data_IF_296195881315
#
_entry.id   IF_296195881315
#
_cell.length_a   1.000
_cell.length_b   1.000
_cell.length_c   1.000
_cell.angle_alpha   90.00
_cell.angle_beta   90.00
_cell.angle_gamma   90.00
#
_symmetry.space_group_name_H-M   'P 1'
#
loop_
_entity.id
_entity.type
_entity.pdbx_description
1 polymer ?
#
# COMPACT_ATOMS: atom_id res chain seq x y z
N UNK A 1 -12.11 8.47 17.65
CA UNK A 1 -12.48 9.49 15.88
C UNK A 1 -10.65 9.05 15.00
N UNK A 2 -11.37 8.78 13.52
CA UNK A 2 -9.97 8.27 12.97
C UNK A 2 -9.47 9.78 12.23
N UNK A 3 -8.27 9.52 11.97
CA UNK A 3 -7.19 10.32 11.32
C UNK A 3 -7.66 10.08 9.84
N UNK A 4 -7.24 10.98 8.94
CA UNK A 4 -6.90 11.27 7.73
C UNK A 4 -5.84 9.85 7.60
N UNK A 5 -5.48 9.62 6.18
CA UNK A 5 -4.57 8.74 5.90
C UNK A 5 -2.75 9.76 6.05
N UNK A 6 -2.28 9.41 6.68
CA UNK A 6 -1.08 10.24 7.38
C UNK A 6 0.06 9.38 6.98
N UNK A 7 1.60 9.89 6.99
CA UNK A 7 3.12 9.14 6.85
C UNK A 7 2.76 7.95 8.24
N UNK A 8 3.60 6.98 8.16
CA UNK A 8 3.87 6.28 9.20
C UNK A 8 5.04 7.31 9.73
N UNK A 9 4.48 7.62 11.56
CA UNK A 9 5.82 8.24 12.25
C UNK A 9 5.53 7.51 13.62
N UNK A 10 6.88 7.84 14.71
CA UNK A 10 7.40 7.36 15.73
C UNK A 10 6.49 7.35 16.73
N UNK A 11 5.15 7.87 16.71
CA UNK A 11 3.75 7.99 17.57
C UNK A 11 2.65 7.50 17.60
N UNK A 12 2.70 6.74 16.30
CA UNK A 12 1.53 5.32 16.03
C UNK A 12 2.22 4.29 16.68
N UNK A 13 1.26 3.52 17.85
CA UNK A 13 0.66 2.53 18.12
C UNK A 13 0.21 1.35 16.96
N UNK A 14 1.58 0.62 17.03
CA UNK A 14 1.39 -0.66 15.82
C UNK A 14 1.33 -2.04 16.83
N UNK A 15 1.81 -2.42 18.01
CA UNK A 15 1.60 -3.62 19.17
C UNK A 15 0.52 -4.05 18.68
N UNK A 16 -1.33 -3.17 19.20
CA UNK A 16 -2.39 -4.58 18.66
C UNK A 16 -2.83 -4.67 18.01
N UNK A 17 -2.03 -4.15 16.40
CA UNK A 17 -3.20 -4.07 14.87
C UNK A 17 -2.81 -5.43 14.58
N UNK A 18 -3.92 -5.76 14.16
CA UNK A 18 -4.55 -7.57 13.96
C UNK A 18 -5.28 -7.45 12.76
N UNK A 19 -4.55 -7.99 10.94
CA UNK A 19 -5.46 -7.71 10.22
C UNK A 19 -6.37 -9.23 10.03
N UNK A 20 -5.38 -10.06 10.79
CA UNK A 20 -5.96 -11.68 10.48
C UNK A 20 -5.16 -12.46 9.12
N UNK A 21 -4.01 -11.53 8.86
CA UNK A 21 -2.96 -12.18 8.00
C UNK A 21 -1.23 -11.37 8.96
N UNK A 22 -0.71 -12.73 9.22
CA UNK A 22 0.17 -13.01 9.78
C UNK A 22 1.51 -11.86 9.62
N UNK A 23 1.77 -12.18 8.49
CA UNK A 23 2.52 -11.69 7.50
C UNK A 23 2.54 -10.00 7.50
N UNK A 24 1.18 -9.61 7.13
CA UNK A 24 0.92 -8.32 7.60
C UNK A 24 1.18 -7.50 8.29
N UNK A 25 0.91 -8.04 9.39
CA UNK A 25 0.94 -7.39 10.68
C UNK A 25 2.14 -7.49 11.67
N UNK A 26 3.13 -8.72 11.00
CA UNK A 26 4.43 -8.99 12.09
C UNK A 26 5.43 -7.70 10.52
N UNK A 27 4.72 -7.48 9.05
CA UNK A 27 5.70 -6.20 8.85
C UNK A 27 5.69 -4.91 8.65
N UNK A 28 4.60 -4.89 9.44
CA UNK A 28 4.01 -3.35 9.67
C UNK A 28 4.54 -2.91 11.40
N UNK A 29 4.72 -3.96 12.41
CA UNK A 29 5.47 -4.01 13.57
C UNK A 29 6.94 -3.99 13.27
N UNK A 30 7.59 -4.79 12.42
CA UNK A 30 9.06 -4.90 12.73
C UNK A 30 9.45 -4.21 11.55
N UNK A 31 9.30 -3.42 10.17
CA UNK A 31 10.08 -3.47 9.18
C UNK A 31 9.28 -1.97 8.39
N UNK A 32 8.00 -1.97 8.54
CA UNK A 32 7.48 -0.43 7.93
C UNK A 32 8.69 0.58 8.51
N UNK A 33 8.89 0.75 9.44
CA UNK A 33 9.34 2.27 10.01
C UNK A 33 10.73 2.13 8.93
N UNK A 34 11.64 0.92 9.01
CA UNK A 34 12.99 1.07 9.13
C UNK A 34 12.57 0.98 7.52
N UNK A 35 12.04 0.49 6.68
CA UNK A 35 11.79 0.54 5.38
C UNK A 35 11.41 1.90 4.69
N UNK A 36 10.90 2.54 5.70
CA UNK A 36 10.57 3.97 5.78
C UNK A 36 11.96 5.13 5.61
N UNK A 37 12.96 4.52 6.31
CA UNK A 37 14.13 5.39 6.63
C UNK A 37 15.21 4.99 5.72
N UNK A 38 15.23 3.80 4.68
CA UNK A 38 15.60 3.31 4.41
C UNK A 38 15.09 3.99 2.93
N UNK A 39 13.92 4.04 2.47
CA UNK A 39 14.00 4.44 1.19
C UNK A 39 13.41 3.39 0.52
N UNK A 40 12.97 1.90 0.91
CA UNK A 40 12.05 0.67 0.51
C UNK A 40 10.67 0.86 0.38
N UNK A 41 10.25 1.68 0.78
CA UNK A 41 8.65 1.81 0.73
C UNK A 41 8.33 3.29 1.97
N UNK A 42 7.54 3.82 1.10
CA UNK A 42 6.28 4.72 2.15
C UNK A 42 5.13 4.23 2.24
N UNK A 43 5.03 4.18 3.52
CA UNK A 43 4.18 3.86 4.44
C UNK A 43 3.11 4.57 5.04
N UNK A 44 1.93 4.95 4.77
CA UNK A 44 0.54 5.51 5.23
C UNK A 44 -0.21 4.73 6.16
N UNK A 45 -0.52 5.16 7.17
CA UNK A 45 -1.74 4.93 8.19
C UNK A 45 -2.78 6.40 8.23
N UNK A 46 -4.07 5.01 8.98
CA UNK A 46 -5.33 6.10 9.60
C UNK A 46 -5.13 5.25 10.92
N UNK A 47 -5.39 6.13 11.93
CA UNK A 47 -5.31 5.96 13.37
C UNK A 47 -6.38 6.49 14.21
N UNK A 48 -6.92 5.41 15.25
CA UNK A 48 -7.86 5.75 16.27
C UNK A 48 -6.60 6.90 17.45
N UNK A 49 -6.58 7.97 18.27
CA UNK A 49 -5.78 8.40 18.44
C UNK A 49 -4.42 8.06 18.03
N UNK A 50 -3.35 7.26 18.42
CA UNK A 50 -2.35 6.86 18.27
C UNK A 50 -2.30 5.48 17.87
N UNK A 51 -3.36 4.70 18.11
CA UNK A 51 -3.49 3.37 18.10
C UNK A 51 -4.00 2.78 15.91
N UNK A 52 -2.99 2.33 15.50
CA UNK A 52 -3.32 1.90 13.77
C UNK A 52 -4.32 1.54 13.45
N UNK A 53 -5.28 1.56 13.01
CA UNK A 53 -6.46 0.63 12.31
C UNK A 53 -6.36 -0.09 10.94
N UNK A 54 -5.54 0.79 10.05
CA UNK A 54 -5.49 0.18 8.64
C UNK A 54 -4.00 0.85 8.19
N UNK A 55 -3.38 0.12 7.19
CA UNK A 55 -2.14 1.23 6.67
C UNK A 55 -2.13 0.30 4.90
N UNK A 56 -1.33 0.89 4.16
CA UNK A 56 -0.85 0.29 3.15
C UNK A 56 0.67 1.15 3.05
N UNK A 57 1.52 0.66 2.01
CA UNK A 57 2.71 1.08 1.12
C UNK A 57 2.75 0.81 0.11
N UNK A 58 3.75 1.95 -0.23
CA UNK A 58 3.69 2.59 -1.78
C UNK A 58 5.47 2.35 -2.06
N UNK A 59 5.87 1.60 -3.19
CA UNK A 59 7.16 1.84 -3.32
C UNK A 59 7.33 1.75 -5.24
N UNK A 60 8.62 2.46 -5.99
CA UNK A 60 8.51 2.30 -6.88
C UNK A 60 9.01 0.69 -7.99
N UNK A 61 8.90 0.63 -8.49
CA UNK A 61 8.78 -0.70 -9.26
C UNK A 61 8.90 -0.55 -11.07
N UNK A 62 9.00 -2.04 -11.09
CA UNK A 62 9.34 -2.41 -13.30
C UNK A 62 8.00 -3.49 -13.07
N UNK A 63 7.40 -3.82 -13.70
CA UNK A 63 6.44 -4.72 -13.90
C UNK A 63 6.89 -5.57 -16.01
N UNK A 64 7.44 -6.36 -15.71
CA UNK A 64 7.90 -7.25 -17.41
C UNK A 64 6.82 -6.82 -18.17
N UNK A 65 7.86 -6.64 -19.31
CA UNK A 65 6.48 -6.70 -20.15
C UNK A 65 5.62 -8.03 -21.04
N UNK A 66 6.09 -8.98 -20.06
CA UNK A 66 5.79 -10.88 -20.56
C UNK A 66 4.50 -10.63 -19.16
N UNK A 67 4.65 -10.08 -18.60
CA UNK A 67 3.42 -10.59 -17.36
C UNK A 67 2.46 -9.11 -17.51
N UNK A 68 2.48 -8.33 -18.50
CA UNK A 68 1.53 -7.34 -18.08
C UNK A 68 0.82 -7.73 -19.53
N UNK A 69 -0.78 -7.32 -19.03
CA UNK A 69 -1.61 -7.19 -19.39
C UNK A 69 -1.80 -6.35 -20.97
N UNK A 70 -2.17 -6.98 -22.52
CA UNK A 70 -1.80 -5.82 -23.89
C UNK A 70 -2.10 -4.30 -23.84
N UNK A 71 -3.07 -4.07 -22.93
CA UNK A 71 -3.21 -2.75 -23.04
C UNK A 71 -2.39 -1.78 -22.09
N UNK A 72 -1.95 -2.48 -21.05
CA UNK A 72 -0.85 -1.97 -20.14
C UNK A 72 0.54 -1.59 -20.74
N UNK A 73 0.86 -3.03 -21.58
CA UNK A 73 2.01 -3.12 -21.95
C UNK A 73 2.70 -2.51 -23.70
N UNK A 74 1.51 -1.98 -24.16
CA UNK A 74 1.48 -1.86 -25.76
C UNK A 74 1.98 -0.06 -26.11
N UNK A 75 3.41 -0.38 -26.76
CA UNK A 75 4.71 1.05 -26.84
C UNK A 75 5.11 0.88 -25.58
N UNK A 76 5.40 0.59 -24.32
CA UNK A 76 5.82 0.50 -23.64
C UNK A 76 7.52 -0.60 -23.61
N UNK A 77 8.13 0.25 -22.54
CA UNK A 77 9.94 -0.43 -22.75
C UNK A 77 9.75 -1.25 -21.40
N UNK A 78 10.80 -2.07 -21.81
CA UNK A 78 10.97 -2.93 -20.11
C UNK A 78 12.26 -3.33 -19.41
N UNK A 79 11.93 -2.92 -18.19
CA UNK A 79 10.26 -3.03 -17.47
C UNK A 79 9.28 -2.14 -17.34
N UNK A 80 8.27 -2.00 -17.67
CA UNK A 80 7.14 -1.10 -17.89
C UNK A 80 7.13 -0.39 -16.21
N UNK A 81 7.40 0.89 -16.27
CA UNK A 81 7.54 1.44 -15.20
C UNK A 81 6.05 1.84 -14.25
N UNK A 82 6.21 1.22 -12.84
CA UNK A 82 4.86 0.63 -12.16
C UNK A 82 5.40 1.65 -11.00
N UNK A 83 4.40 2.07 -10.15
CA UNK A 83 3.99 2.24 -8.71
C UNK A 83 3.73 0.66 -7.85
N UNK A 84 4.45 0.11 -7.65
CA UNK A 84 3.91 -1.03 -6.27
C UNK A 84 2.97 -0.97 -5.23
N UNK A 85 1.44 -1.53 -5.29
CA UNK A 85 0.82 -1.23 -3.73
C UNK A 85 1.37 -2.22 -3.14
N UNK A 86 2.67 -2.14 -2.20
CA UNK A 86 3.49 -3.59 -1.64
C UNK A 86 2.74 -4.48 -0.84
N UNK A 87 2.14 -3.55 0.37
CA UNK A 87 0.99 -4.57 1.27
C UNK A 87 -0.19 -3.07 1.34
N UNK A 88 -1.51 -3.64 1.95
CA UNK A 88 -2.64 -2.57 2.37
C UNK A 88 -3.70 -3.90 3.23
N UNK A 89 -3.75 -2.97 4.22
CA UNK A 89 -4.24 -3.89 5.42
C UNK A 89 -5.26 -3.53 6.33
N UNK A 90 -6.61 -3.70 6.93
CA UNK A 90 -7.01 -3.25 7.75
C UNK A 90 -7.51 -4.01 9.49
N UNK A 91 -7.20 -3.62 10.59
CA UNK A 91 -7.40 -4.23 11.65
C UNK A 91 -8.89 -5.11 11.05
N UNK A 92 -8.83 -6.39 12.00
CA UNK A 92 -10.15 -6.98 12.08
C UNK A 92 -11.55 -6.15 12.72
N UNK A 93 -10.94 -6.07 13.79
CA UNK A 93 -12.26 -4.58 14.20
C UNK A 93 -12.58 -3.62 12.98
N UNK A 94 -12.22 -3.46 12.36
CA UNK A 94 -12.45 -2.34 11.35
C UNK A 94 -12.65 -2.42 10.12
N UNK A 95 -12.69 -4.17 9.57
CA UNK A 95 -12.89 -4.43 8.56
C UNK A 95 -14.06 -4.30 8.25
N UNK A 96 -14.77 -4.10 6.72
CA UNK A 96 -16.13 -4.00 6.30
C UNK A 96 -16.92 -2.67 6.80
N UNK A 97 -15.99 -1.61 6.71
CA UNK A 97 -16.18 -0.08 7.44
C UNK A 97 -15.74 0.73 6.48
N UNK A 98 -15.50 -0.09 5.02
CA UNK A 98 -15.41 0.80 3.68
C UNK A 98 -13.51 1.44 4.21
N UNK A 99 -13.31 1.57 4.74
CA UNK A 99 -11.79 1.77 5.42
C UNK A 99 -10.55 1.11 4.49
N UNK A 100 -10.83 -0.40 3.70
CA UNK A 100 -9.81 -0.65 2.62
C UNK A 100 -10.31 0.09 1.08
N UNK A 101 -11.39 0.44 0.78
CA UNK A 101 -10.98 1.27 -0.33
C UNK A 101 -11.12 2.34 -0.18
N UNK A 102 -11.58 3.50 1.09
CA UNK A 102 -10.59 4.29 1.15
C UNK A 102 -8.93 4.63 1.30
N UNK A 103 -8.25 3.29 1.57
CA UNK A 103 -7.18 3.42 1.74
C UNK A 103 -6.50 3.26 0.65
N UNK A 104 -7.17 2.32 -0.85
CA UNK A 104 -6.89 2.06 -2.21
C UNK A 104 -7.23 3.23 -2.75
N UNK A 105 -7.53 3.95 -2.87
CA UNK A 105 -8.23 5.44 -2.96
C UNK A 105 -7.42 6.60 -2.82
N UNK A 106 -6.67 6.38 -1.68
CA UNK A 106 -5.76 7.36 -1.17
C UNK A 106 -4.66 7.20 -2.08
N UNK A 107 -4.16 5.64 -2.04
CA UNK A 107 -2.78 5.16 -2.68
C UNK A 107 -2.85 5.20 -4.37
N UNK A 108 -3.97 5.53 -4.52
CA UNK A 108 -4.12 5.79 -5.98
C UNK A 108 -4.00 7.21 -6.61
N UNK A 109 -4.80 8.03 -5.45
CA UNK A 109 -4.35 9.87 -5.86
C UNK A 109 -2.94 9.80 -5.10
N UNK A 110 -1.74 9.45 -4.76
CA UNK A 110 -0.85 9.77 -4.24
C UNK A 110 0.31 9.15 -5.28
N UNK A 111 -0.07 8.13 -5.76
CA UNK A 111 0.83 7.67 -7.64
C UNK A 111 0.19 8.56 -8.72
N UNK A 112 -1.04 8.92 -8.81
CA UNK A 112 -1.69 9.95 -9.87
C UNK A 112 -0.59 11.33 -9.61
N UNK A 113 -0.49 11.67 -8.12
CA UNK A 113 0.54 12.68 -7.74
C UNK A 113 1.75 12.65 -8.10
N UNK A 114 2.26 11.40 -7.97
CA UNK A 114 4.00 11.06 -8.13
C UNK A 114 4.12 10.78 -10.05
N UNK A 115 2.86 10.76 -10.60
CA UNK A 115 3.28 10.40 -12.00
C UNK A 115 2.81 11.67 -12.38
N UNK A 116 2.76 12.86 -12.15
CA UNK A 116 2.93 14.43 -12.37
C UNK A 116 4.18 14.77 -12.62
N UNK A 117 5.37 13.84 -12.25
CA UNK A 117 6.60 14.56 -12.22
C UNK A 117 7.58 13.16 -12.48
N UNK A 118 7.24 11.58 -12.36
CA UNK A 118 7.81 10.69 -13.07
C UNK A 118 6.67 9.72 -13.71
N UNK A 119 7.53 9.06 -14.67
CA UNK A 119 7.03 8.23 -15.83
C UNK A 119 6.52 6.97 -14.85
N UNK A 120 4.84 7.13 -14.69
CA UNK A 120 4.36 5.47 -13.93
C UNK A 120 2.94 5.78 -14.80
N UNK A 121 2.75 3.97 -15.73
CA UNK A 121 2.27 4.03 -15.89
C UNK A 121 0.65 3.11 -15.06
N UNK A 122 0.98 2.56 -14.53
CA UNK A 122 0.20 2.25 -13.21
C UNK A 122 0.26 1.87 -11.90
N UNK A 123 -0.63 1.27 -11.10
CA UNK A 123 -0.55 0.90 -10.03
C UNK A 123 -0.57 -1.25 -10.15
N UNK A 124 0.49 -1.33 -9.96
CA UNK A 124 0.04 -2.88 -9.67
C UNK A 124 0.67 -3.29 -8.07
N UNK A 125 -0.50 -4.80 -7.98
CA UNK A 125 -0.51 -5.40 -6.30
C UNK A 125 0.27 -7.00 -6.72
N UNK A 126 0.60 -7.71 -5.73
CA UNK A 126 0.52 -9.13 -6.03
C UNK A 126 -0.42 -9.73 -4.96
N UNK A 127 -1.23 -10.07 -4.86
CA UNK A 127 -2.72 -9.90 -4.25
C UNK A 127 -1.98 -11.63 -3.58
N UNK A 128 -1.83 -11.28 -2.03
CA UNK A 128 -2.00 -12.32 -1.04
C UNK A 128 -2.74 -13.66 -1.14
N UNK A 129 -4.40 -13.37 -1.75
CA UNK A 129 -5.10 -14.50 -1.60
C UNK A 129 -6.09 -14.26 -2.57
N UNK A 130 -6.33 -14.98 -3.03
CA UNK A 130 -7.91 -15.01 -4.02
C UNK A 130 -8.79 -13.94 -3.96
N UNK A 131 -9.26 -14.12 -2.21
CA UNK A 131 -10.55 -12.95 -1.98
C UNK A 131 -9.57 -11.81 -1.92
N UNK A 132 -8.39 -11.66 -1.62
CA UNK A 132 -7.38 -9.99 -2.01
C UNK A 132 -7.88 -9.54 -3.23
N UNK A 133 -7.38 -10.83 -4.63
CA UNK A 133 -7.86 -10.57 -5.76
C UNK A 133 -9.06 -9.87 -6.34
N UNK A 134 -10.42 -10.76 -5.43
CA UNK A 134 -11.15 -10.55 -5.85
C UNK A 134 -12.18 -8.92 -5.03
N UNK A 135 -11.28 -8.48 -3.99
CA UNK A 135 -11.49 -7.15 -3.68
C UNK A 135 -11.21 -5.78 -4.40
#
# INVERSE_FOLDING_TARGET
>A
MLSAPTPLAENHDLGLFQSGTESLDQWLRRRARANQVSGASRTYVVAEGTRVVDYYCLSSGGLDLAEAPGIVRRNMPDPIPMVVLGRLAVDGSWQRKGLGAALLQDAVLRASQAATILGIRGIFVHAISDEAKAF
#
